data_IF_035286865343
#
_entry.id   IF_035286865343
#
_cell.length_a   1.000
_cell.length_b   1.000
_cell.length_c   1.000
_cell.angle_alpha   90.00
_cell.angle_beta   90.00
_cell.angle_gamma   90.00
#
_symmetry.space_group_name_H-M   'P 1'
#
loop_
_entity.id
_entity.type
_entity.pdbx_description
1 polymer ?
#
# COMPACT_ATOMS: atom_id res chain seq x y z
N UNK A 1 17.85 -0.85 -0.24
CA UNK A 1 17.31 0.48 -0.52
C UNK A 1 18.23 0.76 -1.66
N UNK A 2 17.32 1.18 -2.85
CA UNK A 2 18.66 1.21 -4.06
C UNK A 2 18.55 2.82 -3.95
N UNK A 3 19.59 3.25 -4.19
CA UNK A 3 19.64 4.48 -4.97
C UNK A 3 18.15 5.18 -5.40
N UNK A 4 17.27 6.39 -5.30
CA UNK A 4 16.20 6.61 -5.67
C UNK A 4 15.18 6.39 -4.71
N UNK A 5 15.09 5.07 -3.98
CA UNK A 5 14.08 5.15 -3.24
C UNK A 5 13.92 6.38 -1.46
N UNK A 6 12.18 6.62 -2.11
CA UNK A 6 11.70 7.79 -0.86
C UNK A 6 11.03 6.80 0.15
N UNK A 7 11.56 7.29 0.99
CA UNK A 7 10.55 6.64 2.40
C UNK A 7 9.66 7.80 2.29
N UNK A 8 8.44 7.72 2.05
CA UNK A 8 7.35 8.95 2.94
C UNK A 8 6.89 8.89 4.12
N UNK A 9 7.01 7.03 4.63
CA UNK A 9 6.40 7.41 6.19
C UNK A 9 6.78 6.71 6.24
N UNK A 10 7.04 6.00 7.93
CA UNK A 10 7.40 4.85 8.92
C UNK A 10 6.83 4.95 10.14
N UNK A 11 6.70 3.77 10.42
CA UNK A 11 6.70 3.39 12.56
C UNK A 11 6.74 1.98 12.27
N UNK A 12 5.99 2.02 13.63
CA UNK A 12 6.12 0.62 14.42
C UNK A 12 5.16 -0.22 13.66
N UNK A 13 4.30 -0.07 13.18
CA UNK A 13 2.95 -0.47 12.37
C UNK A 13 3.44 -1.16 10.83
N UNK A 14 4.01 0.15 10.18
CA UNK A 14 4.07 0.14 9.02
C UNK A 14 5.03 0.69 8.55
N UNK A 15 5.46 0.53 7.45
CA UNK A 15 6.45 1.48 6.51
C UNK A 15 5.40 1.55 4.89
N UNK A 16 5.65 2.71 4.33
CA UNK A 16 5.69 3.65 3.12
C UNK A 16 6.01 4.29 2.31
N UNK A 17 6.56 3.41 1.12
CA UNK A 17 7.78 4.55 0.68
C UNK A 17 7.42 4.13 -1.23
N UNK A 18 8.00 4.51 -1.73
CA UNK A 18 8.45 4.94 -3.14
C UNK A 18 9.66 4.49 -3.37
N UNK A 19 9.76 3.54 -4.70
CA UNK A 19 11.20 3.05 -5.32
C UNK A 19 11.78 3.93 -6.34
N UNK A 20 12.63 3.49 -7.08
CA UNK A 20 13.09 4.05 -7.85
C UNK A 20 12.23 4.20 -9.43
N UNK A 21 11.31 3.23 -9.39
CA UNK A 21 10.12 2.54 -10.76
C UNK A 21 9.49 3.65 -10.47
N UNK A 22 9.09 4.10 -9.86
CA UNK A 22 7.99 5.16 -9.12
C UNK A 22 6.64 4.00 -8.37
N UNK A 23 7.06 2.65 -8.20
CA UNK A 23 5.45 2.17 -7.57
C UNK A 23 5.80 2.25 -5.96
N UNK A 24 4.82 2.74 -5.44
CA UNK A 24 4.21 2.71 -4.28
C UNK A 24 4.30 1.44 -3.27
N UNK A 25 5.00 1.29 -1.96
CA UNK A 25 4.59 0.11 -1.28
C UNK A 25 4.48 0.20 -0.26
N UNK A 26 3.72 -0.36 0.38
CA UNK A 26 2.88 -0.30 1.42
C UNK A 26 3.24 -1.81 2.29
N UNK A 27 3.90 -1.23 3.01
CA UNK A 27 4.68 -2.96 4.01
C UNK A 27 3.47 -2.64 5.33
N UNK A 28 3.18 -3.66 5.82
CA UNK A 28 2.74 -3.97 7.14
C UNK A 28 3.76 -4.53 8.31
N UNK A 29 4.03 -4.23 8.95
CA UNK A 29 4.75 -4.81 9.93
C UNK A 29 3.59 -5.59 11.46
N UNK A 30 2.60 -4.46 11.64
CA UNK A 30 1.67 -5.56 13.04
C UNK A 30 0.52 -5.02 12.50
N UNK A 31 -0.47 -5.23 12.96
CA UNK A 31 -1.86 -5.29 12.99
C UNK A 31 -2.70 -3.75 12.57
N UNK A 32 -2.95 -3.06 12.19
CA UNK A 32 -3.54 -1.78 11.41
C UNK A 32 -5.05 -2.01 11.37
N UNK A 33 -6.00 -0.59 11.60
CA UNK A 33 -7.34 -0.70 11.61
C UNK A 33 -7.49 -0.37 10.39
N UNK A 34 -8.88 -0.90 9.80
CA UNK A 34 -9.06 -0.48 8.58
C UNK A 34 -8.68 1.19 7.80
N UNK A 35 -9.33 2.06 9.15
CA UNK A 35 -9.09 3.75 8.73
C UNK A 35 -8.14 3.72 8.65
N UNK A 36 -6.54 3.23 9.24
CA UNK A 36 -5.56 3.82 9.06
C UNK A 36 -4.89 3.09 7.65
N UNK A 37 -5.24 1.66 7.36
CA UNK A 37 -4.82 1.41 5.96
C UNK A 37 -5.86 2.39 4.83
N UNK A 38 -6.85 3.13 4.86
CA UNK A 38 -7.24 3.59 3.87
C UNK A 38 -7.01 4.80 3.98
N UNK A 39 -6.52 5.33 5.21
CA UNK A 39 -5.68 7.06 4.85
C UNK A 39 -4.33 6.85 4.25
N UNK A 40 -3.34 5.87 5.06
CA UNK A 40 -2.27 5.56 4.10
C UNK A 40 -2.41 5.14 2.85
N UNK A 41 -3.46 4.68 1.90
CA UNK A 41 -3.29 3.97 0.54
C UNK A 41 -3.46 5.72 -0.10
N UNK A 42 -4.90 6.38 0.28
CA UNK A 42 -5.31 7.13 0.08
C UNK A 42 -4.22 8.54 -0.03
N UNK A 43 -3.44 9.08 1.16
CA UNK A 43 -2.23 9.62 1.06
C UNK A 43 -1.32 9.32 -0.22
N UNK A 44 -0.82 7.90 -0.24
CA UNK A 44 0.15 7.15 -1.19
C UNK A 44 -0.15 7.60 -2.79
N UNK A 45 -1.23 7.20 -3.22
CA UNK A 45 -2.06 7.25 -4.21
C UNK A 45 -2.10 8.57 -4.82
N UNK A 46 -2.78 9.61 -3.70
CA UNK A 46 -2.06 11.26 -3.91
C UNK A 46 -0.53 11.56 -4.22
N UNK A 47 0.14 11.30 -3.68
CA UNK A 47 1.58 11.24 -4.16
C UNK A 47 1.89 10.81 -5.26
N UNK A 48 1.36 9.69 -5.95
CA UNK A 48 1.71 8.88 -7.14
C UNK A 48 1.23 9.64 -8.19
N UNK A 49 -0.04 10.11 -7.79
CA UNK A 49 -1.00 10.96 -9.57
C UNK A 49 -0.08 11.79 -9.86
N UNK A 50 1.29 12.51 -8.74
CA UNK A 50 1.35 13.97 -9.12
C UNK A 50 2.38 13.65 -10.40
N UNK A 51 2.99 12.53 -10.75
CA UNK A 51 3.42 12.10 -11.92
C UNK A 51 2.19 11.74 -12.75
N UNK A 52 2.03 13.06 -13.86
CA UNK A 52 0.85 12.70 -14.75
C UNK A 52 1.28 11.54 -15.88
N UNK A 53 2.73 11.46 -16.15
CA UNK A 53 3.10 10.42 -16.87
C UNK A 53 3.02 8.95 -16.50
N UNK A 54 2.60 8.36 -15.12
CA UNK A 54 2.91 7.01 -15.09
C UNK A 54 1.34 6.70 -13.77
N UNK A 55 0.67 5.79 -14.50
CA UNK A 55 -0.04 5.29 -13.92
C UNK A 55 0.40 5.02 -12.46
N UNK A 56 -0.78 5.20 -11.44
CA UNK A 56 -0.08 4.97 -10.09
C UNK A 56 -0.17 3.33 -10.09
N UNK A 57 0.97 2.85 -9.24
CA UNK A 57 1.23 1.46 -9.05
C UNK A 57 1.27 1.51 -7.14
N UNK A 58 0.50 0.60 -6.65
CA UNK A 58 0.67 0.22 -5.13
C UNK A 58 0.38 -0.95 -5.15
N UNK A 59 1.72 -1.94 -4.26
CA UNK A 59 1.46 -2.87 -3.69
C UNK A 59 1.55 -2.81 -2.26
N UNK A 60 0.94 -3.59 -1.38
CA UNK A 60 0.88 -3.85 -0.47
C UNK A 60 1.42 -5.29 0.60
N UNK A 61 2.46 -5.52 1.16
CA UNK A 61 2.53 -6.01 1.68
C UNK A 61 2.56 -6.72 3.20
N UNK A 62 1.72 -8.07 3.62
CA UNK A 62 0.75 -8.46 4.31
C UNK A 62 1.71 -9.98 5.33
N UNK A 63 2.25 -10.01 6.43
CA UNK A 63 2.45 -11.20 6.80
C UNK A 63 1.63 -12.32 6.88
N UNK A 64 1.75 -13.32 6.19
CA UNK A 64 0.78 -14.23 6.40
C UNK A 64 -0.45 -14.32 7.68
N UNK A 65 -0.24 -14.28 8.96
CA UNK A 65 -0.43 -13.79 10.59
C UNK A 65 -1.81 -12.75 10.24
N UNK A 66 -0.91 -11.38 9.86
CA UNK A 66 -1.45 -10.64 9.57
C UNK A 66 -2.78 -10.70 8.51
N UNK A 67 -2.45 -10.87 7.73
CA UNK A 67 -3.35 -11.69 6.25
C UNK A 67 -4.68 -12.58 7.04
N UNK A 68 -4.65 -13.49 7.65
CA UNK A 68 -5.49 -14.43 8.39
C UNK A 68 -6.35 -13.86 9.38
N UNK A 69 -5.75 -12.91 10.20
CA UNK A 69 -6.56 -11.96 11.69
C UNK A 69 -6.98 -10.85 10.70
N UNK A 70 -6.55 -10.02 9.60
CA UNK A 70 -7.47 -9.02 9.13
C UNK A 70 -8.92 -9.49 8.20
N UNK A 71 -9.89 -9.34 9.02
CA UNK A 71 -11.10 -9.79 8.30
C UNK A 71 -11.54 -9.27 6.85
N UNK A 72 -12.76 -10.20 6.62
CA UNK A 72 -13.38 -9.43 5.32
C UNK A 72 -12.98 -8.36 4.26
N UNK A 73 -13.51 -7.39 5.69
CA UNK A 73 -12.96 -5.89 5.52
C UNK A 73 -11.61 -5.50 4.68
N UNK A 74 -10.55 -6.11 4.68
CA UNK A 74 -9.65 -6.18 3.86
C UNK A 74 -9.18 -6.57 2.43
N UNK A 75 -10.02 -7.98 2.28
CA UNK A 75 -10.65 -8.22 0.64
C UNK A 75 -11.62 -7.14 0.37
N UNK A 76 -13.06 -6.87 1.56
CA UNK A 76 -13.55 -5.55 0.14
C UNK A 76 -12.84 -4.38 0.67
N UNK A 77 -12.58 -4.05 1.02
CA UNK A 77 -11.19 -2.89 0.74
C UNK A 77 -10.54 -2.74 -0.70
N UNK A 78 -9.85 -4.53 -0.97
CA UNK A 78 -8.95 -4.57 -1.57
C UNK A 78 -9.49 -4.39 -3.32
N UNK A 79 -11.16 -4.92 -3.03
CA UNK A 79 -12.13 -5.26 -4.39
C UNK A 79 -12.51 -3.84 -4.25
N UNK A 80 -12.80 -3.22 -3.59
CA UNK A 80 -13.33 -1.73 -4.09
C UNK A 80 -12.56 -0.69 -4.76
N UNK A 81 -10.94 -0.88 -3.65
CA UNK A 81 -10.40 -0.26 -4.14
C UNK A 81 -9.93 -0.66 -6.22
N UNK A 82 -9.84 -2.03 -6.55
CA UNK A 82 -9.58 -2.35 -7.83
C UNK A 82 -10.78 -1.76 -8.49
N UNK A 83 -11.86 -1.85 -7.96
CA UNK A 83 -12.99 -1.28 -9.00
C UNK A 83 -13.20 0.03 -9.26
N UNK A 84 -12.62 1.24 -8.31
CA UNK A 84 -12.45 2.44 -8.91
C UNK A 84 -11.48 3.09 -8.91
N UNK A 85 -10.29 2.46 -8.67
CA UNK A 85 -8.61 3.05 -9.12
C UNK A 85 -8.46 2.84 -10.31
N UNK A 86 -7.95 4.41 -11.05
CA UNK A 86 -7.09 4.04 -12.24
C UNK A 86 -5.83 3.98 -11.89
N UNK A 87 -5.25 2.81 -11.68
CA UNK A 87 -3.99 2.42 -11.22
C UNK A 87 -4.12 0.44 -11.07
N UNK A 88 -2.83 -0.20 -10.91
CA UNK A 88 -1.98 -1.17 -10.29
C UNK A 88 -2.48 -1.54 -8.98
N UNK A 89 -2.98 -2.40 -8.61
CA UNK A 89 -3.02 -2.65 -7.10
C UNK A 89 -2.48 -4.36 -6.85
N UNK A 90 -1.85 -4.51 -5.92
CA UNK A 90 -1.20 -5.51 -5.29
C UNK A 90 -1.50 -5.64 -3.71
N UNK A 91 -1.92 -7.03 -3.71
CA UNK A 91 -1.66 -7.58 -2.10
C UNK A 91 -1.16 -8.92 -1.83
N UNK A 92 0.04 -8.66 -1.56
CA UNK A 92 1.07 -9.66 -1.38
C UNK A 92 1.24 -10.07 0.21
N UNK A 93 1.01 -11.57 -0.15
CA UNK A 93 1.49 -11.81 1.55
C UNK A 93 2.68 -12.35 1.30
N UNK A 94 3.51 -11.95 2.57
CA UNK A 94 4.54 -12.77 2.77
C UNK A 94 5.08 -13.50 3.83
N UNK A 95 5.88 -14.37 3.92
CA UNK A 95 5.98 -15.21 5.28
C UNK A 95 6.95 -14.94 6.02
#
# INVERSE_FOLDING_TARGET
MKEGDRIIKTNKNYRVMIDSDGVGHIRIIRRVNLKTLIEIFQSLYLELKKDQNRTPHISIYVSRSICDEMSENVQYFHDFVISCLDGTFDLIVIN
#
